data_IF_473412854428
#
_entry.id   IF_473412854428
#
_cell.length_a   1.000
_cell.length_b   1.000
_cell.length_c   1.000
_cell.angle_alpha   90.00
_cell.angle_beta   90.00
_cell.angle_gamma   90.00
#
_symmetry.space_group_name_H-M   'P 1'
#
loop_
_entity.id
_entity.type
_entity.pdbx_description
1 polymer ?
#
# COMPACT_ATOMS: atom_id res chain seq x y z
N UNK A 1 -20.58 -9.18 -9.71
CA UNK A 1 -20.26 -10.06 -10.55
C UNK A 1 -20.47 -9.79 -11.66
N UNK A 2 -19.45 -9.87 -12.97
CA UNK A 2 -19.91 -9.17 -13.94
C UNK A 2 -20.22 -10.40 -15.17
N UNK A 3 -20.93 -10.53 -16.04
CA UNK A 3 -21.87 -11.58 -16.79
C UNK A 3 -20.18 -12.58 -17.07
N UNK A 4 -19.13 -11.76 -17.63
CA UNK A 4 -17.98 -12.46 -18.06
C UNK A 4 -16.90 -12.89 -16.85
N UNK A 5 -17.76 -13.07 -15.74
CA UNK A 5 -16.88 -14.12 -14.37
C UNK A 5 -17.43 -15.29 -14.35
N UNK A 6 -18.78 -15.28 -14.69
CA UNK A 6 -19.50 -17.08 -14.31
C UNK A 6 -18.99 -17.96 -15.05
N UNK A 7 -18.81 -19.01 -13.95
CA UNK A 7 -17.79 -20.27 -14.08
C UNK A 7 -16.14 -20.16 -14.03
N UNK A 8 -16.03 -19.32 -13.67
CA UNK A 8 -14.48 -18.78 -13.25
C UNK A 8 -14.04 -19.69 -11.88
N UNK A 9 -12.84 -20.45 -11.88
CA UNK A 9 -12.68 -21.09 -10.76
C UNK A 9 -12.16 -19.32 -9.07
N UNK A 10 -12.70 -19.63 -8.48
CA UNK A 10 -12.51 -18.55 -7.30
C UNK A 10 -11.35 -17.92 -6.82
N UNK A 11 -10.28 -18.69 -7.08
CA UNK A 11 -9.07 -17.87 -6.93
C UNK A 11 -8.38 -17.09 -8.50
N UNK A 12 -9.51 -17.68 -9.67
CA UNK A 12 -8.76 -17.18 -10.69
C UNK A 12 -9.10 -15.87 -10.93
N UNK A 13 -11.02 -15.55 -10.49
CA UNK A 13 -11.17 -14.64 -10.11
C UNK A 13 -10.74 -13.40 -9.33
N UNK A 14 -10.47 -13.98 -7.97
CA UNK A 14 -9.44 -13.21 -7.31
C UNK A 14 -8.45 -12.52 -7.77
N UNK A 15 -7.20 -13.41 -8.21
CA UNK A 15 -6.18 -12.83 -9.57
C UNK A 15 -6.93 -11.79 -9.81
N UNK A 16 -7.83 -12.04 -10.71
CA UNK A 16 -8.16 -11.04 -11.82
C UNK A 16 -8.19 -9.26 -11.12
N UNK A 17 -9.49 -9.75 -10.07
CA UNK A 17 -9.32 -8.54 -9.54
C UNK A 17 -8.50 -8.23 -8.56
N UNK A 18 -7.36 -8.60 -8.54
CA UNK A 18 -6.26 -8.10 -7.65
C UNK A 18 -5.26 -7.54 -8.98
N UNK A 19 -5.23 -7.85 -9.98
CA UNK A 19 -4.60 -7.44 -11.01
C UNK A 19 -5.25 -5.85 -11.40
N UNK A 20 -6.49 -6.19 -12.02
CA UNK A 20 -7.06 -4.96 -12.17
C UNK A 20 -6.47 -3.49 -10.79
N UNK A 21 -6.98 -4.08 -9.63
CA UNK A 21 -6.97 -3.13 -8.50
C UNK A 21 -5.60 -2.29 -8.67
N UNK A 22 -4.63 -2.80 -9.30
CA UNK A 22 -3.02 -2.29 -9.29
C UNK A 22 -2.92 -1.65 -11.49
N UNK A 23 -3.89 -1.71 -11.96
CA UNK A 23 -3.67 -1.49 -13.42
C UNK A 23 -3.52 -0.30 -13.35
N UNK A 24 -2.00 0.03 -14.28
CA UNK A 24 -1.87 1.47 -14.60
C UNK A 24 -0.43 1.78 -13.42
N UNK A 25 -0.42 1.32 -12.27
CA UNK A 25 0.14 1.21 -11.22
C UNK A 25 1.97 1.05 -11.90
N UNK A 26 2.68 1.74 -11.92
CA UNK A 26 3.81 0.77 -12.62
C UNK A 26 4.64 0.04 -10.99
N UNK A 27 5.52 -1.01 -11.34
CA UNK A 27 6.33 -1.57 -10.43
C UNK A 27 7.67 -0.68 -10.12
N UNK A 28 7.44 0.73 -9.11
CA UNK A 28 8.24 1.11 -8.93
C UNK A 28 8.58 0.94 -7.34
N UNK A 29 10.10 1.18 -6.65
CA UNK A 29 10.52 0.58 -5.66
C UNK A 29 9.75 1.97 -4.78
N UNK A 30 9.71 1.73 -3.25
CA UNK A 30 9.52 2.39 -2.75
C UNK A 30 10.29 2.59 -1.33
N UNK A 31 10.74 3.20 -0.75
CA UNK A 31 11.88 3.65 0.48
C UNK A 31 10.51 3.72 1.55
N UNK A 32 10.40 3.12 2.70
CA UNK A 32 10.07 3.54 3.97
C UNK A 32 10.65 3.77 4.90
N UNK A 33 10.79 5.18 5.65
CA UNK A 33 11.39 5.79 6.48
C UNK A 33 10.64 6.36 7.65
N UNK A 34 10.48 4.95 8.55
CA UNK A 34 9.44 5.24 9.41
C UNK A 34 9.13 5.46 10.96
N UNK A 35 8.86 6.20 11.60
CA UNK A 35 9.24 5.93 13.46
C UNK A 35 8.46 5.13 14.23
N UNK A 36 9.35 4.32 14.72
CA UNK A 36 8.48 3.47 15.39
C UNK A 36 7.62 4.10 16.90
N UNK A 37 7.03 3.48 17.51
CA UNK A 37 6.08 4.66 18.94
C UNK A 37 7.15 4.49 19.77
N UNK A 38 8.49 3.90 20.22
CA UNK A 38 9.72 4.13 21.24
C UNK A 38 10.66 5.51 20.61
N UNK A 39 10.36 5.73 19.18
CA UNK A 39 11.11 6.72 18.85
C UNK A 39 12.65 6.53 17.99
N UNK A 40 12.70 5.02 17.40
CA UNK A 40 13.60 4.74 16.85
C UNK A 40 12.98 4.44 15.45
N UNK A 41 14.12 5.10 14.28
CA UNK A 41 13.86 5.35 13.28
C UNK A 41 14.14 3.43 12.39
N UNK A 42 13.24 3.41 11.69
CA UNK A 42 13.61 2.34 10.75
C UNK A 42 13.47 2.97 9.29
N UNK A 43 14.47 2.24 8.36
CA UNK A 43 14.66 2.99 7.04
C UNK A 43 14.60 1.39 6.03
N UNK A 44 13.90 1.17 5.18
CA UNK A 44 13.97 0.28 4.46
C UNK A 44 13.39 0.59 2.80
N UNK A 45 13.95 0.39 1.63
CA UNK A 45 13.94 0.16 0.33
C UNK A 45 14.72 2.08 -0.50
N UNK A 46 14.50 2.27 -1.61
CA UNK A 46 15.16 3.37 -2.14
C UNK A 46 13.85 3.66 -3.23
N UNK A 47 13.77 5.31 -3.98
CA UNK A 47 14.15 6.35 -3.54
C UNK A 47 12.95 7.29 -2.95
N UNK A 48 11.88 6.47 -3.64
CA UNK A 48 9.93 7.22 -3.54
C UNK A 48 10.18 6.84 -2.41
N UNK A 49 9.98 8.17 -1.73
CA UNK A 49 10.28 7.77 0.50
C UNK A 49 8.35 8.25 0.46
N UNK A 50 8.20 7.05 1.13
CA UNK A 50 6.72 7.45 2.39
C UNK A 50 7.98 7.65 4.30
N UNK A 51 7.17 8.44 4.95
CA UNK A 51 7.96 8.94 5.91
C UNK A 51 7.14 9.03 7.07
N UNK A 52 6.88 8.96 8.71
CA UNK A 52 6.23 9.26 9.41
C UNK A 52 5.59 8.42 10.69
N UNK A 53 5.15 8.36 11.00
CA UNK A 53 4.90 7.14 11.94
C UNK A 53 4.49 5.80 12.10
N UNK A 54 5.38 4.76 12.45
CA UNK A 54 5.50 3.63 11.84
C UNK A 54 3.33 3.08 12.30
N UNK A 55 2.75 3.42 13.25
CA UNK A 55 1.94 3.17 13.66
C UNK A 55 0.54 3.26 12.43
N UNK A 56 1.05 4.83 12.60
CA UNK A 56 -0.23 5.26 11.01
C UNK A 56 -0.37 4.56 9.89
N UNK A 57 1.32 4.29 9.45
CA UNK A 57 1.49 3.88 8.39
C UNK A 57 0.89 1.87 8.27
N UNK A 58 0.88 1.52 9.18
CA UNK A 58 0.43 0.25 9.64
C UNK A 58 -1.32 0.13 9.40
N UNK A 59 -1.63 1.56 10.22
CA UNK A 59 -3.10 2.05 9.85
C UNK A 59 -3.63 1.85 8.63
N UNK A 60 -3.10 2.72 7.89
CA UNK A 60 -3.36 2.95 6.04
C UNK A 60 -3.15 1.44 6.04
N UNK A 61 -1.96 0.60 5.99
CA UNK A 61 -1.87 -0.72 5.22
C UNK A 61 -3.22 -1.38 5.46
N UNK A 62 -3.56 -1.86 6.82
CA UNK A 62 -4.82 -2.27 7.50
C UNK A 62 -6.19 -1.56 7.25
N UNK A 63 -6.18 -0.27 6.31
CA UNK A 63 -7.31 0.11 6.02
C UNK A 63 -8.50 0.96 7.04
N UNK A 64 -7.44 0.98 8.27
CA UNK A 64 -8.45 2.13 9.45
C UNK A 64 -8.15 3.17 9.20
N UNK A 65 -7.11 3.53 8.92
CA UNK A 65 -6.94 5.32 8.41
C UNK A 65 -6.77 5.60 7.41
N UNK A 66 -7.07 6.46 6.10
CA UNK A 66 -6.79 7.28 4.99
C UNK A 66 -5.38 7.95 5.28
N UNK A 67 -4.66 7.98 4.06
CA UNK A 67 -3.22 8.52 3.93
C UNK A 67 -3.49 10.15 4.39
N UNK A 68 -4.39 10.35 3.76
CA UNK A 68 -4.89 12.19 3.91
C UNK A 68 -4.95 12.34 5.50
N UNK A 69 -5.40 11.93 6.08
CA UNK A 69 -5.90 11.29 7.41
C UNK A 69 -4.35 11.29 8.40
N UNK A 70 -3.49 10.76 7.83
CA UNK A 70 -2.22 10.17 8.76
C UNK A 70 -1.16 11.09 8.37
N UNK A 71 -0.75 11.09 9.71
CA UNK A 71 0.93 11.77 9.74
C UNK A 71 1.90 11.61 8.90
N UNK A 72 1.31 10.96 7.16
CA UNK A 72 2.69 10.52 6.79
C UNK A 72 2.50 11.26 5.44
N UNK A 73 4.16 11.69 4.53
CA UNK A 73 4.62 12.25 3.97
C UNK A 73 4.89 11.26 2.40
N UNK A 74 4.98 11.30 1.82
CA UNK A 74 4.83 11.00 -0.12
C UNK A 74 5.78 11.14 -0.80
N UNK A 75 7.31 11.14 -1.38
CA UNK A 75 7.97 11.98 -1.72
C UNK A 75 8.39 11.51 -3.09
N UNK A 76 8.50 11.98 -4.05
CA UNK A 76 8.71 11.40 -5.53
C UNK A 76 8.04 10.50 -6.22
N UNK A 77 8.45 9.86 -7.42
CA UNK A 77 7.39 9.41 -8.32
C UNK A 77 6.41 8.41 -7.86
N UNK A 78 5.56 7.85 -7.26
CA UNK A 78 4.52 7.33 -6.89
C UNK A 78 4.50 6.65 -5.63
N UNK A 79 5.36 7.53 -4.66
CA UNK A 79 5.30 7.08 -3.36
C UNK A 79 3.51 7.58 -2.93
N UNK A 80 3.20 8.57 -3.01
CA UNK A 80 1.50 8.63 -2.66
C UNK A 80 0.55 7.53 -3.48
N UNK A 81 0.76 7.00 -4.85
CA UNK A 81 0.11 5.58 -5.77
C UNK A 81 0.24 4.65 -4.62
N UNK A 82 1.40 4.26 -4.23
CA UNK A 82 1.94 3.67 -2.80
C UNK A 82 0.95 3.37 -1.74
N UNK A 83 1.11 4.74 -0.96
CA UNK A 83 0.15 4.67 0.10
C UNK A 83 -1.41 4.47 -0.26
N UNK A 84 -1.90 4.83 -1.18
CA UNK A 84 -3.10 4.69 -1.89
C UNK A 84 -3.52 3.29 -2.09
N UNK A 85 -2.66 2.61 -2.03
CA UNK A 85 -3.16 0.98 -2.47
C UNK A 85 -2.53 0.00 -1.48
N UNK A 86 -1.28 0.68 -0.58
CA UNK A 86 -0.81 -0.23 0.61
C UNK A 86 -1.63 -1.03 1.41
N UNK A 87 -1.27 -2.34 1.36
CA UNK A 87 -2.14 -3.70 1.87
C UNK A 87 -1.34 -4.01 2.65
N UNK A 88 -1.98 -4.62 4.33
CA UNK A 88 -1.13 -5.34 5.10
C UNK A 88 -1.37 -6.87 5.53
N UNK A 89 -0.51 -7.83 5.27
CA UNK A 89 -1.37 -9.01 5.75
C UNK A 89 -0.72 -9.40 6.49
N UNK A 90 -1.63 -9.75 7.33
CA UNK A 90 -1.28 -11.13 8.67
C UNK A 90 -1.76 -12.37 8.48
N UNK A 91 -0.86 -13.61 8.82
CA UNK A 91 -1.12 -14.71 8.98
C UNK A 91 -2.06 -15.46 9.46
#
# INVERSE_FOLDING_TARGET
>A
MVVAERGMPPGELLARWRAAALAGLPDAPVRCELTAPDGTLWAFGDPARIAGPAAEFCRVGARRLTPEQAGLTAEGPHAADALRVLRNYAA
#
